data_IF_440069362695
#
_entry.id   IF_440069362695
#
_cell.length_a   1.000
_cell.length_b   1.000
_cell.length_c   1.000
_cell.angle_alpha   90.00
_cell.angle_beta   90.00
_cell.angle_gamma   90.00
#
_symmetry.space_group_name_H-M   'P 1'
#
loop_
_entity.id
_entity.type
_entity.pdbx_description
1 polymer ?
#
# COMPACT_ATOMS: atom_id res chain seq x y z
N UNK A 1 -42.71 -0.31 -10.11
CA UNK A 1 -42.48 0.38 -11.30
C UNK A 1 -41.41 1.34 -10.91
N UNK A 2 -39.85 0.18 -10.65
CA UNK A 2 -38.41 1.26 -10.53
C UNK A 2 -37.14 0.72 -11.16
N UNK A 3 -37.22 0.53 -12.55
CA UNK A 3 -36.21 -0.51 -13.44
C UNK A 3 -35.87 0.39 -14.68
N UNK A 4 -36.53 1.60 -14.94
CA UNK A 4 -35.61 2.52 -16.23
C UNK A 4 -34.85 3.84 -15.96
N UNK A 5 -34.25 3.94 -14.72
CA UNK A 5 -33.61 5.10 -14.33
C UNK A 5 -31.91 5.09 -14.34
N UNK A 6 -31.49 3.92 -15.19
CA UNK A 6 -30.39 2.97 -14.75
C UNK A 6 -29.09 3.95 -16.28
N UNK A 7 -29.83 3.99 -17.49
CA UNK A 7 -28.97 4.27 -18.75
C UNK A 7 -28.86 4.92 -18.99
N UNK A 8 -29.69 6.32 -18.36
CA UNK A 8 -29.43 7.56 -18.77
C UNK A 8 -27.89 8.30 -17.48
N UNK A 9 -27.28 7.97 -16.82
CA UNK A 9 -26.18 8.23 -16.01
C UNK A 9 -25.62 7.66 -16.84
N UNK A 10 -24.99 6.87 -17.45
CA UNK A 10 -23.76 6.34 -18.33
C UNK A 10 -23.50 7.07 -19.58
N UNK A 11 -24.40 7.32 -20.23
CA UNK A 11 -24.56 8.57 -21.63
C UNK A 11 -24.11 9.96 -21.44
N UNK A 12 -23.91 10.55 -20.07
CA UNK A 12 -23.53 11.91 -19.54
C UNK A 12 -21.98 12.25 -19.17
N UNK A 13 -21.54 10.98 -18.66
CA UNK A 13 -19.49 10.56 -18.79
C UNK A 13 -19.18 10.37 -19.90
N UNK A 14 -19.57 10.55 -21.02
CA UNK A 14 -18.55 10.91 -22.26
C UNK A 14 -18.61 12.25 -22.50
N UNK A 15 -19.19 13.14 -22.43
CA UNK A 15 -19.23 14.45 -23.00
C UNK A 15 -17.89 15.73 -22.03
N UNK A 16 -17.81 15.18 -21.06
CA UNK A 16 -16.38 16.16 -20.52
C UNK A 16 -14.84 15.70 -20.86
N UNK A 17 -14.84 14.99 -21.65
CA UNK A 17 -13.44 14.41 -22.29
C UNK A 17 -12.87 15.45 -23.19
N UNK A 18 -13.85 16.52 -23.93
CA UNK A 18 -13.37 17.03 -25.34
C UNK A 18 -13.07 18.51 -24.65
N UNK A 19 -12.85 18.99 -23.84
CA UNK A 19 -12.50 19.87 -23.14
C UNK A 19 -11.09 20.91 -22.71
N UNK A 20 -10.10 19.86 -23.11
CA UNK A 20 -8.72 20.05 -23.31
C UNK A 20 -8.32 21.27 -24.49
N UNK A 21 -8.44 22.45 -24.03
CA UNK A 21 -8.18 23.42 -24.45
C UNK A 21 -5.97 23.49 -24.61
N UNK A 22 -5.84 22.88 -25.42
CA UNK A 22 -4.31 22.51 -25.58
C UNK A 22 -4.21 24.37 -25.98
N UNK A 23 -3.46 24.97 -24.94
CA UNK A 23 -2.69 26.06 -24.93
C UNK A 23 -1.57 25.97 -25.68
N UNK A 24 -1.36 26.76 -27.18
CA UNK A 24 -0.45 26.66 -28.23
C UNK A 24 0.37 27.29 -26.94
N UNK A 25 1.38 26.50 -27.16
CA UNK A 25 2.81 25.98 -26.13
C UNK A 25 4.25 27.41 -26.57
N UNK A 26 4.73 28.06 -25.63
CA UNK A 26 5.54 29.38 -25.67
C UNK A 26 6.54 29.11 -26.44
N UNK A 27 7.28 28.07 -26.82
CA UNK A 27 7.97 27.93 -27.79
C UNK A 27 7.61 28.22 -29.32
N UNK A 28 6.36 28.19 -29.43
CA UNK A 28 5.57 28.91 -30.91
C UNK A 28 5.94 30.43 -31.26
N UNK A 29 5.67 30.80 -30.12
CA UNK A 29 6.06 32.26 -30.04
C UNK A 29 7.42 33.13 -30.56
N UNK A 30 8.48 32.25 -29.22
CA UNK A 30 9.45 32.30 -29.24
C UNK A 30 10.25 32.22 -30.73
N UNK A 31 9.79 30.74 -31.21
CA UNK A 31 10.08 30.22 -32.39
C UNK A 31 9.51 31.46 -33.60
N UNK A 32 8.78 31.47 -33.73
CA UNK A 32 7.96 32.80 -34.13
C UNK A 32 8.21 34.18 -33.86
N UNK A 33 8.83 34.79 -33.27
CA UNK A 33 9.60 35.64 -32.83
C UNK A 33 11.10 35.90 -33.63
N UNK A 34 11.65 34.68 -33.70
CA UNK A 34 12.89 34.51 -34.02
C UNK A 34 13.02 34.47 -35.57
N UNK A 35 11.92 34.20 -36.42
CA UNK A 35 11.85 33.88 -37.80
C UNK A 35 11.52 35.26 -38.32
N UNK A 36 10.68 36.00 -37.63
CA UNK A 36 10.49 37.26 -37.65
C UNK A 36 11.71 38.09 -37.74
N UNK A 37 12.93 38.05 -36.89
CA UNK A 37 14.03 38.69 -36.70
C UNK A 37 15.21 38.01 -37.84
N UNK A 38 14.93 36.95 -38.55
CA UNK A 38 15.65 36.64 -39.56
C UNK A 38 15.30 37.00 -40.86
N UNK A 39 13.87 37.08 -40.74
CA UNK A 39 13.45 38.15 -42.01
C UNK A 39 13.65 39.88 -41.92
N UNK A 40 14.13 40.37 -40.76
CA UNK A 40 14.35 41.87 -40.61
C UNK A 40 16.02 41.71 -40.91
N UNK A 41 16.87 40.81 -40.03
CA UNK A 41 18.25 40.82 -40.75
C UNK A 41 18.12 40.63 -41.89
N UNK A 42 17.86 40.07 -43.10
CA UNK A 42 17.74 39.92 -44.67
C UNK A 42 17.37 40.87 -44.96
N UNK A 43 16.59 41.99 -44.50
CA UNK A 43 15.91 42.98 -45.31
C UNK A 43 17.52 44.07 -44.79
N UNK A 44 18.46 44.03 -43.87
CA UNK A 44 19.25 44.89 -43.44
C UNK A 44 20.31 44.66 -44.66
N UNK A 45 20.42 43.20 -44.62
CA UNK A 45 21.88 42.74 -44.79
C UNK A 45 21.69 43.21 -46.82
N UNK A 46 20.34 42.79 -47.04
CA UNK A 46 20.06 43.37 -49.13
C UNK A 46 20.13 44.97 -48.88
N UNK A 47 19.38 45.69 -47.70
CA UNK A 47 19.54 47.16 -47.87
C UNK A 47 21.32 47.53 -48.07
N UNK A 48 22.13 47.28 -47.18
CA UNK A 48 23.72 47.32 -47.22
C UNK A 48 24.67 46.84 -48.15
N UNK A 49 24.13 45.65 -48.35
CA UNK A 49 24.73 44.85 -49.81
C UNK A 49 24.00 46.23 -51.39
N UNK A 50 23.21 46.64 -51.19
CA UNK A 50 22.79 47.29 -52.33
C UNK A 50 23.64 49.36 -52.20
N UNK A 51 23.50 49.05 -50.85
CA UNK A 51 24.55 50.54 -50.59
C UNK A 51 26.48 49.94 -50.75
N UNK A 52 26.98 49.10 -50.93
CA UNK A 52 27.56 48.25 -51.38
C UNK A 52 28.09 48.04 -52.84
N UNK A 53 26.99 47.47 -53.38
CA UNK A 53 26.96 47.67 -54.86
C UNK A 53 27.23 48.77 -56.42
N UNK A 54 26.35 49.70 -55.35
CA UNK A 54 26.39 51.20 -56.23
C UNK A 54 27.31 52.34 -55.84
N UNK A 55 28.85 51.90 -56.04
CA UNK A 55 29.49 53.54 -56.09
C UNK A 55 30.48 53.35 -54.85
N UNK A 56 31.64 53.12 -54.59
CA UNK A 56 32.45 53.33 -53.76
C UNK A 56 32.50 54.90 -53.38
N UNK A 57 32.41 55.37 -51.99
CA UNK A 57 32.35 56.87 -51.62
C UNK A 57 31.51 57.88 -51.76
N UNK A 58 30.38 57.87 -50.53
CA UNK A 58 29.77 58.00 -49.70
C UNK A 58 28.13 58.11 -49.32
N UNK A 59 27.82 57.67 -48.28
CA UNK A 59 26.12 57.26 -48.09
C UNK A 59 25.93 58.57 -48.27
N UNK A 60 24.26 58.12 -48.87
CA UNK A 60 23.19 58.98 -48.65
C UNK A 60 22.66 58.86 -47.54
N UNK A 61 22.03 60.34 -47.16
CA UNK A 61 21.79 60.32 -46.24
C UNK A 61 20.34 59.87 -45.91
N UNK A 62 19.80 59.45 -46.79
CA UNK A 62 18.45 58.59 -46.95
C UNK A 62 18.55 56.74 -46.31
N UNK A 63 19.43 56.41 -46.97
CA UNK A 63 20.06 55.12 -46.71
C UNK A 63 20.69 55.16 -45.33
N UNK A 64 21.15 55.86 -44.69
CA UNK A 64 21.47 56.07 -42.90
C UNK A 64 20.49 55.79 -42.45
N UNK A 65 19.02 56.81 -43.02
CA UNK A 65 17.85 56.73 -42.34
C UNK A 65 17.32 55.09 -42.02
N UNK A 66 17.09 54.47 -43.52
CA UNK A 66 16.61 53.22 -43.61
C UNK A 66 17.33 52.40 -42.73
N UNK A 67 18.13 52.02 -42.97
CA UNK A 67 19.42 51.01 -42.06
C UNK A 67 19.14 51.42 -40.29
N UNK A 68 19.22 52.82 -39.74
CA UNK A 68 18.72 52.91 -38.52
C UNK A 68 17.59 53.20 -38.30
N UNK A 69 16.30 52.96 -39.16
CA UNK A 69 15.18 52.27 -38.57
C UNK A 69 15.11 50.90 -39.04
N UNK A 70 15.85 50.11 -39.68
CA UNK A 70 15.78 48.57 -39.71
C UNK A 70 16.05 48.58 -38.58
N UNK A 71 17.20 48.88 -37.92
CA UNK A 71 18.84 48.43 -36.79
C UNK A 71 17.11 48.85 -35.36
N UNK A 72 16.41 50.27 -35.42
CA UNK A 72 15.25 49.99 -34.17
C UNK A 72 14.84 49.48 -34.11
N UNK A 73 14.18 48.27 -35.72
CA UNK A 73 13.20 47.88 -35.86
C UNK A 73 13.60 46.40 -35.31
N UNK A 74 14.71 45.70 -35.34
CA UNK A 74 15.62 44.66 -34.98
C UNK A 74 15.85 44.67 -33.19
N UNK A 75 16.24 45.98 -32.75
CA UNK A 75 16.19 46.03 -31.72
C UNK A 75 14.56 45.74 -30.40
N UNK A 76 13.96 46.46 -30.87
CA UNK A 76 12.55 45.78 -30.43
C UNK A 76 12.39 44.93 -30.79
N UNK A 77 12.33 44.09 -31.75
CA UNK A 77 11.65 42.87 -31.30
C UNK A 77 12.91 42.08 -30.98
N UNK A 78 14.43 42.21 -30.51
CA UNK A 78 15.13 41.33 -29.71
C UNK A 78 14.58 41.80 -28.34
N UNK A 79 14.30 42.93 -28.01
CA UNK A 79 13.56 43.38 -26.38
C UNK A 79 11.79 42.34 -26.53
N UNK A 80 11.15 42.37 -27.43
CA UNK A 80 10.15 41.66 -27.04
C UNK A 80 10.48 39.83 -26.65
N UNK A 81 11.56 39.31 -27.79
CA UNK A 81 12.01 37.79 -27.98
C UNK A 81 12.78 37.90 -26.32
N UNK A 82 13.31 38.85 -25.73
CA UNK A 82 14.11 38.56 -24.63
C UNK A 82 12.84 38.42 -23.41
N UNK A 83 11.56 39.24 -23.48
CA UNK A 83 10.31 38.97 -22.79
C UNK A 83 9.68 37.98 -22.44
N UNK A 84 9.81 37.71 -23.90
CA UNK A 84 9.08 35.99 -24.54
C UNK A 84 9.50 35.01 -23.71
N UNK A 85 11.48 35.30 -23.72
CA UNK A 85 11.63 33.81 -22.94
C UNK A 85 12.27 34.05 -21.32
N UNK A 86 11.80 35.18 -20.96
CA UNK A 86 12.04 35.32 -19.63
C UNK A 86 10.67 35.07 -19.25
N UNK A 87 9.62 35.37 -19.78
CA UNK A 87 8.35 34.92 -19.13
C UNK A 87 8.01 33.69 -19.24
N UNK A 88 8.36 32.66 -20.42
CA UNK A 88 8.47 31.39 -20.28
C UNK A 88 9.53 30.48 -19.33
N UNK A 89 10.22 31.14 -18.68
CA UNK A 89 11.30 30.60 -17.92
C UNK A 89 10.91 30.71 -16.74
N UNK A 90 9.94 31.47 -16.40
CA UNK A 90 9.51 32.00 -15.08
C UNK A 90 8.44 30.81 -15.16
N UNK A 91 7.48 30.66 -16.38
CA UNK A 91 6.44 29.59 -15.85
C UNK A 91 7.37 28.08 -15.79
N UNK A 92 8.06 27.91 -16.69
CA UNK A 92 8.40 26.49 -16.58
C UNK A 92 9.32 26.41 -15.05
N UNK A 93 9.88 27.56 -14.36
CA UNK A 93 10.60 26.96 -13.02
C UNK A 93 9.91 26.69 -12.40
N UNK A 94 8.10 27.47 -12.46
CA UNK A 94 6.53 27.78 -11.43
C UNK A 94 6.16 26.09 -11.54
N UNK A 95 6.13 25.95 -12.93
CA UNK A 95 5.79 24.44 -13.19
C UNK A 95 6.87 23.11 -12.89
N UNK A 96 7.72 23.37 -12.70
CA UNK A 96 8.92 22.43 -12.24
C UNK A 96 9.03 22.24 -10.46
N UNK A 97 8.67 23.40 -10.11
CA UNK A 97 8.76 23.68 -8.00
C UNK A 97 7.97 23.17 -7.61
N UNK A 98 6.40 23.38 -8.64
CA UNK A 98 5.18 23.23 -8.51
C UNK A 98 4.57 21.42 -8.68
N UNK A 99 5.38 20.51 -9.63
CA UNK A 99 5.73 19.37 -9.88
C UNK A 99 6.56 18.93 -8.75
N UNK A 100 7.98 19.09 -7.78
CA UNK A 100 8.63 18.75 -7.50
C UNK A 100 7.84 18.99 -6.25
N UNK A 101 7.09 20.19 -5.84
CA UNK A 101 5.84 19.98 -4.23
C UNK A 101 5.12 19.05 -4.75
N UNK A 102 4.42 18.59 -5.64
CA UNK A 102 3.81 17.77 -5.47
C UNK A 102 4.04 16.04 -5.38
N UNK A 103 5.43 16.33 -5.86
CA UNK A 103 6.33 14.94 -5.72
C UNK A 103 6.68 14.45 -4.25
N UNK A 104 7.00 15.83 -3.77
CA UNK A 104 7.44 15.11 -2.27
C UNK A 104 6.43 15.14 -1.39
N UNK A 105 5.26 15.63 -1.92
CA UNK A 105 3.94 15.19 -0.98
C UNK A 105 4.10 13.71 -1.43
N UNK A 106 3.66 13.49 -2.62
CA UNK A 106 3.52 11.94 -2.36
C UNK A 106 4.16 11.21 -1.59
N UNK A 107 5.06 11.50 -2.06
CA UNK A 107 6.24 10.56 -1.66
C UNK A 107 6.40 9.93 -0.04
N UNK A 108 5.79 11.59 0.60
CA UNK A 108 5.79 11.76 2.01
C UNK A 108 3.80 10.90 2.59
N UNK A 109 3.47 10.85 1.98
CA UNK A 109 2.00 10.23 1.51
C UNK A 109 2.84 8.52 1.84
N UNK A 110 3.27 8.45 0.85
CA UNK A 110 3.57 6.93 0.51
C UNK A 110 4.56 6.36 0.97
N UNK A 111 5.53 7.25 2.07
CA UNK A 111 6.04 6.62 3.14
C UNK A 111 5.73 6.52 4.78
N UNK A 112 4.57 7.59 5.08
CA UNK A 112 3.59 7.57 5.95
C UNK A 112 2.94 6.17 5.71
N UNK A 113 2.18 6.00 4.93
CA UNK A 113 1.45 4.89 4.45
C UNK A 113 2.22 3.65 5.13
N UNK A 114 3.27 3.61 4.47
CA UNK A 114 4.64 2.26 4.83
C UNK A 114 4.65 2.02 5.83
N UNK A 115 5.16 3.67 6.65
CA UNK A 115 5.30 3.22 8.09
C UNK A 115 3.63 2.78 9.01
N UNK A 116 2.79 3.11 8.55
CA UNK A 116 1.27 2.59 9.30
C UNK A 116 1.01 1.29 9.35
N UNK A 117 1.37 0.83 7.61
CA UNK A 117 1.14 -0.78 7.65
C UNK A 117 2.14 -1.12 8.42
N UNK A 118 3.43 -1.25 8.63
CA UNK A 118 4.41 -1.79 9.85
C UNK A 118 4.10 -1.59 10.79
N UNK A 119 3.43 -0.71 11.17
CA UNK A 119 3.27 -0.40 12.72
C UNK A 119 1.97 -1.64 13.12
N UNK A 120 1.06 -2.12 11.72
CA UNK A 120 0.00 -2.76 12.02
C UNK A 120 0.67 -3.98 11.99
N UNK A 121 1.54 -4.34 10.91
CA UNK A 121 2.09 -5.64 11.33
C UNK A 121 2.96 -6.32 12.54
N UNK A 122 3.27 -5.65 12.68
CA UNK A 122 3.81 -5.59 14.48
C UNK A 122 2.83 -5.46 15.37
N UNK A 123 1.36 -4.96 15.43
CA UNK A 123 0.78 -5.01 16.29
C UNK A 123 -0.06 -6.54 16.24
N UNK A 124 -0.27 -6.94 14.50
CA UNK A 124 -1.25 -8.12 14.66
C UNK A 124 0.14 -9.29 14.96
N UNK A 125 1.27 -9.25 14.93
CA UNK A 125 2.08 -10.01 15.32
C UNK A 125 2.49 -10.19 16.67
N UNK A 126 2.22 -9.37 17.54
CA UNK A 126 1.86 -9.16 18.69
C UNK A 126 0.61 -9.96 19.71
N UNK A 127 -0.25 -9.34 18.62
CA UNK A 127 -1.55 -10.21 19.01
C UNK A 127 -1.60 -11.82 18.54
N UNK A 128 -1.04 -12.00 17.64
CA UNK A 128 -0.87 -13.88 17.00
C UNK A 128 -0.27 -14.26 18.19
N UNK A 129 0.65 -13.43 18.48
CA UNK A 129 2.20 -14.54 20.05
C UNK A 129 0.90 -14.64 21.25
N UNK A 130 0.70 -13.74 21.61
CA UNK A 130 -0.24 -13.20 22.79
C UNK A 130 -1.72 -14.18 22.99
N UNK A 131 -2.50 -14.57 21.55
CA UNK A 131 -3.42 -15.58 21.48
C UNK A 131 -2.89 -17.07 21.44
N UNK A 132 -1.32 -17.33 20.52
CA UNK A 132 -0.61 -18.15 20.90
C UNK A 132 -0.21 -18.91 22.19
N UNK A 133 0.34 -18.00 23.24
CA UNK A 133 0.73 -18.42 24.62
C UNK A 133 -0.63 -18.58 25.53
N UNK A 134 -1.78 -18.09 24.88
CA UNK A 134 -3.13 -17.92 26.37
C UNK A 134 -3.39 -19.72 25.04
N UNK A 135 -3.04 -19.96 24.35
CA UNK A 135 -3.95 -21.16 23.33
C UNK A 135 -3.21 -22.34 24.53
N UNK A 136 -1.64 -22.21 24.33
CA UNK A 136 -0.82 -23.04 25.05
C UNK A 136 -1.02 -23.05 26.15
N UNK A 137 -0.92 -22.24 27.21
CA UNK A 137 -1.75 -22.15 28.51
C UNK A 137 -3.19 -22.82 29.05
N UNK A 138 -3.82 -22.83 28.07
CA UNK A 138 -5.55 -23.28 28.30
C UNK A 138 -4.85 -24.75 28.03
N UNK A 139 -4.14 -25.47 26.75
CA UNK A 139 -4.16 -26.35 26.56
C UNK A 139 -2.89 -27.64 27.47
N UNK A 140 -2.25 -26.74 28.11
CA UNK A 140 -1.42 -27.34 29.60
C UNK A 140 -2.36 -27.62 30.94
N UNK A 141 -3.73 -26.18 31.07
CA UNK A 141 -4.65 -26.49 32.31
C UNK A 141 -5.56 -27.52 31.65
N UNK A 142 -6.14 -27.89 30.53
CA UNK A 142 -6.50 -29.43 29.93
C UNK A 142 -6.14 -30.30 30.48
N UNK A 143 -4.53 -30.69 29.71
CA UNK A 143 -4.09 -31.66 30.24
C UNK A 143 -3.71 -32.04 31.68
N UNK A 144 -3.45 -30.67 32.47
CA UNK A 144 -3.13 -31.15 34.07
C UNK A 144 -4.26 -31.40 34.98
N UNK A 145 -5.81 -30.82 34.20
CA UNK A 145 -7.13 -31.76 34.51
C UNK A 145 -7.37 -32.77 34.04
N UNK A 146 -7.01 -33.29 33.45
CA UNK A 146 -6.95 -34.99 32.45
C UNK A 146 -6.46 -35.75 33.63
N UNK A 147 -5.13 -35.39 33.51
CA UNK A 147 -4.38 -35.75 34.62
C UNK A 147 -4.50 -35.72 35.74
N UNK A 148 -4.98 -35.22 36.70
CA UNK A 148 -5.72 -34.64 37.94
C UNK A 148 -7.24 -35.65 38.05
N UNK A 149 -7.86 -35.48 37.16
CA UNK A 149 -8.46 -36.38 37.16
C UNK A 149 -8.36 -38.16 37.08
N UNK A 150 -7.29 -38.71 35.82
CA UNK A 150 -7.06 -39.87 36.04
C UNK A 150 -6.35 -40.25 37.21
N UNK A 151 -5.83 -39.64 38.06
CA UNK A 151 -4.81 -39.78 39.38
C UNK A 151 -6.31 -40.06 40.58
N UNK A 152 -7.41 -39.07 40.17
CA UNK A 152 -7.87 -39.25 41.16
C UNK A 152 -9.24 -40.86 40.82
N UNK A 153 -9.74 -41.05 39.23
CA UNK A 153 -9.87 -42.89 39.47
C UNK A 153 -8.72 -43.86 39.77
N UNK A 154 -7.65 -43.43 39.49
CA UNK A 154 -6.93 -44.66 39.81
C UNK A 154 -6.74 -44.83 41.91
N UNK A 155 -7.07 -43.42 42.16
CA UNK A 155 -7.18 -43.68 43.36
C UNK A 155 -8.89 -44.53 44.01
N UNK A 156 -9.78 -44.17 43.15
CA UNK A 156 -10.44 -44.50 43.57
C UNK A 156 -10.69 -46.02 43.19
N UNK A 157 -10.42 -46.47 42.04
CA UNK A 157 -10.06 -47.88 41.92
C UNK A 157 -9.29 -48.53 42.40
N UNK A 158 -8.00 -48.19 43.24
CA UNK A 158 -7.11 -49.06 43.87
C UNK A 158 -7.86 -49.15 45.27
N UNK A 159 -8.29 -48.37 45.71
CA UNK A 159 -9.47 -48.43 46.61
C UNK A 159 -10.64 -49.85 47.07
N UNK A 160 -11.20 -49.73 45.79
CA UNK A 160 -12.54 -50.63 45.15
C UNK A 160 -11.78 -51.83 45.44
N UNK A 161 -10.47 -52.21 44.75
CA UNK A 161 -9.86 -53.67 44.46
C UNK A 161 -10.14 -54.17 45.37
N UNK A 162 -9.38 -53.04 46.23
CA UNK A 162 -8.62 -54.02 47.81
C UNK A 162 -10.34 -54.50 48.81
N UNK A 163 -11.60 -53.33 48.76
CA UNK A 163 -12.96 -53.84 48.83
C UNK A 163 -13.21 -55.02 48.46
N UNK A 164 -13.22 -55.19 46.84
CA UNK A 164 -13.39 -56.52 46.14
C UNK A 164 -12.75 -57.15 46.44
N UNK A 165 -11.36 -57.11 47.06
CA UNK A 165 -10.55 -58.70 46.90
C UNK A 165 -10.90 -59.14 48.57
N UNK A 166 -10.89 -58.14 49.51
CA UNK A 166 -11.29 -58.62 50.39
C UNK A 166 -12.77 -59.27 51.11
N UNK A 167 -14.04 -58.76 49.97
CA UNK A 167 -14.80 -58.72 49.82
C UNK A 167 -15.43 -60.44 49.29
N UNK A 168 -14.19 -60.90 48.34
CA UNK A 168 -14.41 -62.11 47.51
C UNK A 168 -13.67 -63.15 48.79
N UNK A 169 -12.42 -62.65 49.24
CA UNK A 169 -11.98 -63.52 50.27
C UNK A 169 -13.03 -64.07 51.66
N UNK A 170 -13.91 -63.18 51.93
CA UNK A 170 -14.63 -63.57 52.93
C UNK A 170 -15.94 -64.55 52.62
N UNK A 171 -16.45 -64.58 51.31
CA UNK A 171 -17.39 -65.14 50.74
C UNK A 171 -16.10 -67.28 50.41
N UNK A 172 -15.36 -66.57 50.28
CA UNK A 172 -14.39 -67.84 49.94
C UNK A 172 -14.14 -68.74 51.40
N UNK A 173 -13.91 -67.74 52.63
CA UNK A 173 -13.97 -67.99 53.80
C UNK A 173 -15.46 -68.83 54.05
N UNK A 174 -16.58 -68.19 54.12
CA UNK A 174 -17.92 -68.63 54.36
C UNK A 174 -18.07 -70.05 53.74
N UNK A 175 -18.07 -70.13 51.85
CA UNK A 175 -18.40 -71.50 51.14
C UNK A 175 -17.20 -72.62 52.15
N UNK A 176 -16.02 -72.10 52.35
CA UNK A 176 -15.10 -73.13 53.22
C UNK A 176 -15.82 -73.67 54.58
N UNK A 177 -16.40 -73.16 54.82
CA UNK A 177 -16.83 -72.98 56.50
C UNK A 177 -17.96 -73.74 56.32
N UNK A 178 -18.80 -73.58 55.35
CA UNK A 178 -19.67 -74.19 54.68
C UNK A 178 -19.31 -75.68 54.44
N UNK A 179 -18.90 -75.87 53.47
CA UNK A 179 -18.17 -77.62 52.97
C UNK A 179 -17.83 -78.33 54.73
N UNK A 180 -16.75 -77.36 55.63
CA UNK A 180 -16.30 -78.33 56.55
C UNK A 180 -17.92 -78.66 56.80
N UNK A 181 -18.45 -77.69 57.71
CA UNK A 181 -19.73 -78.26 58.25
C UNK A 181 -20.05 -79.41 57.49
N UNK A 182 -20.52 -79.07 56.36
CA UNK A 182 -21.20 -80.80 55.94
C UNK A 182 -20.38 -82.10 55.51
N UNK A 183 -18.99 -81.86 55.50
CA UNK A 183 -18.28 -82.90 56.18
C UNK A 183 -18.22 -83.36 57.29
N UNK A 184 -18.08 -82.26 58.71
CA UNK A 184 -18.47 -82.71 60.06
C UNK A 184 -19.69 -83.61 60.26
N UNK A 185 -21.01 -83.05 59.27
CA UNK A 185 -22.34 -83.52 59.86
C UNK A 185 -22.30 -85.18 59.10
N UNK A 186 -21.78 -85.45 57.82
CA UNK A 186 -21.46 -86.44 57.04
C UNK A 186 -20.49 -87.39 57.77
N UNK A 187 -19.92 -87.46 58.90
CA UNK A 187 -19.01 -88.19 59.73
C UNK A 187 -20.52 -89.07 60.94
N UNK A 188 -21.13 -90.25 60.60
CA UNK A 188 -21.84 -90.77 61.39
C UNK A 188 -21.19 -91.00 62.66
N UNK A 189 -21.78 -90.42 63.86
CA UNK A 189 -21.57 -90.93 65.26
C UNK A 189 -21.20 -93.01 65.24
N UNK A 190 -20.25 -93.10 65.65
CA UNK A 190 -19.93 -94.64 65.47
C UNK A 190 -20.66 -94.62 67.04
N UNK A 191 -21.43 -94.86 67.39
CA UNK A 191 -22.27 -95.51 68.59
C UNK A 191 -21.30 -96.65 69.17
N UNK A 192 -20.63 -96.15 70.24
CA UNK A 192 -20.18 -97.06 71.66
C UNK A 192 -21.16 -98.37 71.60
N UNK A 193 -20.71 -99.12 71.48
CA UNK A 193 -21.17 -100.28 71.91
C UNK A 193 -20.23 -100.79 73.28
#
# INVERSE_FOLDING_TARGET
MTKRLLPLLFALSCQAALAQTTSPAPENEVSRLIKERETLVRQYEEANAQRNSLFGNKPSKKDLQEVVDALKGIIRKDTEVVRAVQASTLRQTAAVVAENQQAKQQVTVATTDQSSVRQRFYDLQNQIQNLEQREKQREKKLQEAQTAAKEAEEARTSREMIAVGLALLSVALLVYVFRLRQQLAAVPSRKRR
#
